data_IF_396528553167
#
_entry.id   IF_396528553167
#
_cell.length_a   1.000
_cell.length_b   1.000
_cell.length_c   1.000
_cell.angle_alpha   90.00
_cell.angle_beta   90.00
_cell.angle_gamma   90.00
#
_symmetry.space_group_name_H-M   'P 1'
#
loop_
_entity.id
_entity.type
_entity.pdbx_description
1 polymer ?
#
# COMPACT_ATOMS: atom_id res chain seq x y z
N UNK A 1 2.08 -22.51 -4.98
CA UNK A 1 1.87 -22.23 -3.70
C UNK A 1 0.63 -21.42 -3.64
N UNK A 2 -0.43 -21.53 -3.62
CA UNK A 2 -1.17 -19.84 -2.67
C UNK A 2 -1.29 -19.65 -1.61
N UNK A 3 -0.34 -18.19 -1.38
CA UNK A 3 -0.36 -18.16 0.12
C UNK A 3 -1.28 -16.93 0.62
N UNK A 4 -2.52 -17.86 1.16
CA UNK A 4 -3.37 -16.74 2.07
C UNK A 4 -2.74 -15.90 2.88
N UNK A 5 -2.69 -14.76 2.43
CA UNK A 5 -2.06 -13.49 3.51
C UNK A 5 -3.41 -13.53 4.27
N UNK A 6 -3.44 -14.07 5.25
CA UNK A 6 -4.02 -14.12 6.90
C UNK A 6 -3.75 -12.76 6.89
N UNK A 7 -4.36 -11.76 7.08
CA UNK A 7 -4.31 -10.51 7.42
C UNK A 7 -5.01 -10.99 8.95
N UNK A 8 -4.31 -11.12 9.97
CA UNK A 8 -5.19 -11.36 11.60
C UNK A 8 -6.01 -10.20 11.72
N UNK A 9 -6.92 -10.31 11.82
CA UNK A 9 -7.63 -9.35 11.82
C UNK A 9 -7.26 -8.59 13.08
N UNK A 10 -7.02 -7.31 12.32
CA UNK A 10 -6.72 -6.07 13.78
C UNK A 10 -7.73 -5.61 14.25
N UNK A 11 -7.73 -5.82 15.19
CA UNK A 11 -8.77 -5.81 16.29
C UNK A 11 -8.99 -4.50 16.01
N UNK A 12 -10.36 -3.84 15.55
CA UNK A 12 -10.49 -2.25 15.47
C UNK A 12 -10.50 -2.54 14.03
N UNK A 13 -10.63 -2.99 12.64
CA UNK A 13 -11.19 -2.37 11.44
C UNK A 13 -11.76 -2.92 10.85
N UNK A 14 -12.51 -4.28 11.62
CA UNK A 14 -13.48 -4.97 10.94
C UNK A 14 -14.29 -5.47 12.26
N UNK A 15 -15.88 -5.22 12.21
CA UNK A 15 -16.46 -5.68 13.39
C UNK A 15 -16.80 -7.15 13.34
N UNK A 16 -16.80 -7.80 12.04
CA UNK A 16 -16.42 -9.66 11.52
C UNK A 16 -15.40 -9.15 10.71
N UNK A 17 -14.96 -10.61 10.66
CA UNK A 17 -13.87 -10.79 10.21
C UNK A 17 -14.67 -10.81 8.29
N UNK A 18 -14.46 -10.26 7.26
CA UNK A 18 -14.47 -10.34 5.88
C UNK A 18 -14.18 -11.44 5.46
N UNK A 19 -13.42 -12.34 5.68
CA UNK A 19 -13.05 -13.74 5.14
C UNK A 19 -13.75 -14.95 5.36
N UNK A 20 -14.52 -14.96 6.93
CA UNK A 20 -15.42 -15.63 7.23
C UNK A 20 -16.58 -16.16 6.29
N UNK A 21 -17.21 -15.40 5.18
CA UNK A 21 -18.27 -15.41 4.67
C UNK A 21 -17.91 -15.24 3.38
N UNK A 22 -19.06 -15.74 2.29
CA UNK A 22 -19.08 -15.32 0.75
C UNK A 22 -19.38 -14.26 0.88
N UNK A 23 -20.07 -13.25 1.75
CA UNK A 23 -20.94 -12.20 1.48
C UNK A 23 -19.74 -10.94 2.18
N UNK A 24 -18.67 -11.58 3.13
CA UNK A 24 -18.08 -10.24 3.67
C UNK A 24 -16.79 -10.38 2.66
N UNK A 25 -16.74 -11.35 1.71
CA UNK A 25 -15.21 -11.53 0.81
C UNK A 25 -15.73 -10.50 -0.42
N UNK A 26 -16.84 -10.92 -0.96
CA UNK A 26 -18.03 -10.12 -1.96
C UNK A 26 -17.67 -8.58 -1.64
N UNK A 27 -17.85 -7.98 -0.61
CA UNK A 27 -18.06 -6.82 0.31
C UNK A 27 -16.46 -6.09 -0.34
N UNK A 28 -15.60 -6.81 -0.31
CA UNK A 28 -14.43 -6.70 0.11
C UNK A 28 -13.67 -6.30 -1.66
N UNK A 29 -14.32 -7.57 -2.29
CA UNK A 29 -13.81 -7.02 -3.68
C UNK A 29 -14.46 -6.47 -4.62
N UNK A 30 -15.91 -6.30 -4.41
CA UNK A 30 -16.43 -5.08 -4.69
C UNK A 30 -16.58 -3.64 -4.24
N UNK A 31 -15.85 -3.57 -3.13
CA UNK A 31 -15.98 -2.59 -2.28
C UNK A 31 -14.34 -1.71 -3.22
N UNK A 32 -13.43 -2.79 -3.49
CA UNK A 32 -11.95 -2.12 -3.78
C UNK A 32 -12.52 -1.51 -5.36
N UNK A 33 -13.55 -2.47 -6.47
CA UNK A 33 -13.72 -2.01 -7.70
C UNK A 33 -14.64 -0.71 -7.42
N UNK A 34 -15.66 -0.70 -6.78
CA UNK A 34 -16.42 0.86 -6.64
C UNK A 34 -15.69 1.56 -6.63
N UNK A 35 -15.08 1.76 -5.05
CA UNK A 35 -13.87 2.72 -4.70
C UNK A 35 -12.74 3.28 -5.72
N UNK A 36 -12.35 2.39 -6.47
CA UNK A 36 -11.26 2.20 -7.85
C UNK A 36 -12.23 3.34 -8.39
N UNK A 37 -13.35 3.20 -9.44
CA UNK A 37 -14.12 3.84 -10.12
C UNK A 37 -14.57 4.98 -9.87
N UNK A 38 -15.30 5.20 -8.77
CA UNK A 38 -15.94 6.34 -8.11
C UNK A 38 -14.85 7.46 -7.33
N UNK A 39 -13.90 6.58 -6.60
CA UNK A 39 -12.72 7.64 -5.91
C UNK A 39 -13.93 7.32 -4.60
N UNK A 40 -12.87 8.31 -3.32
CA UNK A 40 -13.01 8.09 -2.02
C UNK A 40 -14.14 8.72 -1.51
N UNK A 41 -14.32 9.74 -2.05
CA UNK A 41 -15.24 10.99 -1.86
C UNK A 41 -16.77 10.31 -2.41
N UNK A 42 -17.10 9.56 -3.64
CA UNK A 42 -18.64 9.39 -3.95
C UNK A 42 -18.99 7.89 -3.64
N UNK A 43 -17.15 7.42 -2.83
CA UNK A 43 -18.21 6.26 -2.41
C UNK A 43 -18.80 6.30 -1.43
N UNK A 44 -20.11 5.36 -1.41
CA UNK A 44 -21.57 4.86 -0.04
C UNK A 44 -20.95 3.67 0.01
N UNK A 45 -21.50 3.17 1.34
CA UNK A 45 -21.97 2.03 1.52
C UNK A 45 -23.30 1.56 0.54
N UNK A 46 -24.60 2.45 0.51
CA UNK A 46 -25.62 2.28 -0.27
C UNK A 46 -25.00 2.36 -1.45
N UNK A 47 -24.52 2.38 -2.66
CA UNK A 47 -23.87 2.26 -3.71
C UNK A 47 -23.11 0.77 -3.96
N UNK A 48 -22.53 0.47 -2.91
CA UNK A 48 -21.94 -0.77 -2.30
C UNK A 48 -22.92 -1.84 -2.54
N UNK A 49 -24.25 -1.65 -1.79
CA UNK A 49 -24.76 -2.70 -1.42
C UNK A 49 -26.10 -2.73 -2.87
N UNK A 50 -26.05 -1.54 -3.92
CA UNK A 50 -26.71 -1.53 -4.78
C UNK A 50 -26.12 -2.12 -6.06
N UNK A 51 -24.77 -2.50 -5.75
CA UNK A 51 -23.41 -3.04 -6.55
C UNK A 51 -23.66 -4.48 -6.03
N UNK A 52 -23.69 -4.98 -4.96
CA UNK A 52 -24.07 -6.71 -4.56
C UNK A 52 -25.30 -6.90 -3.90
N UNK A 53 -25.75 -8.35 -4.05
CA UNK A 53 -26.93 -8.82 -3.69
C UNK A 53 -27.08 -9.00 -2.10
N UNK A 54 -27.52 -7.38 -1.84
CA UNK A 54 -27.22 -7.16 -0.45
C UNK A 54 -27.92 -6.05 0.58
N UNK A 55 -28.00 -5.55 2.00
CA UNK A 55 -28.31 -4.55 1.93
C UNK A 55 -27.38 -3.48 2.70
N UNK A 56 -27.50 -2.13 2.61
CA UNK A 56 -26.69 -1.30 3.60
C UNK A 56 -26.04 -2.10 5.30
N UNK A 57 -27.32 -2.00 5.59
CA UNK A 57 -27.36 -3.15 7.21
C UNK A 57 -26.32 -3.68 7.00
N UNK A 58 -26.20 -4.84 6.23
CA UNK A 58 -25.98 -5.90 6.59
C UNK A 58 -23.68 -5.53 6.31
N UNK A 59 -23.54 -4.74 5.16
CA UNK A 59 -22.20 -4.02 5.19
C UNK A 59 -21.56 -3.71 6.38
N UNK A 60 -22.65 -2.54 7.06
CA UNK A 60 -22.20 -2.44 8.42
C UNK A 60 -21.84 -3.24 9.65
N UNK A 61 -22.46 -4.92 9.72
CA UNK A 61 -21.65 -5.93 9.78
C UNK A 61 -20.67 -6.15 10.20
N UNK A 62 -19.58 -5.77 8.98
CA UNK A 62 -18.14 -5.85 8.78
C UNK A 62 -17.75 -4.58 9.07
N UNK A 63 -17.89 -3.30 8.50
CA UNK A 63 -17.02 -1.79 8.46
C UNK A 63 -18.43 -1.23 9.21
N UNK A 64 -17.48 -0.66 10.40
CA UNK A 64 -17.93 0.38 11.28
C UNK A 64 -18.70 1.58 9.73
N UNK A 65 -17.61 1.92 9.03
CA UNK A 65 -17.70 2.93 8.10
C UNK A 65 -16.73 2.82 6.80
N UNK A 66 -17.29 4.18 5.69
CA UNK A 66 -16.24 3.96 5.10
C UNK A 66 -14.45 4.20 5.07
N UNK A 67 -14.43 5.06 5.85
CA UNK A 67 -12.81 4.78 6.30
C UNK A 67 -12.47 4.25 6.94
N UNK A 68 -13.24 2.78 7.87
CA UNK A 68 -12.50 1.82 7.66
C UNK A 68 -12.64 0.84 7.16
N UNK A 69 -13.35 0.70 5.93
CA UNK A 69 -12.95 -0.17 5.26
C UNK A 69 -12.02 0.18 3.66
N UNK A 70 -11.55 1.95 3.82
CA UNK A 70 -10.23 2.15 3.20
C UNK A 70 -9.19 1.60 4.28
N UNK A 71 -9.38 1.86 5.25
CA UNK A 71 -7.81 1.04 6.25
C UNK A 71 -7.76 -0.22 6.10
N UNK A 72 -9.10 -1.23 5.88
CA UNK A 72 -8.85 -2.40 5.58
C UNK A 72 -7.98 -2.28 4.29
N UNK A 73 -8.39 -1.49 3.39
CA UNK A 73 -7.80 -2.50 1.89
C UNK A 73 -6.23 -1.61 1.97
N UNK A 74 -5.69 -0.70 2.29
CA UNK A 74 -4.19 -0.15 2.75
C UNK A 74 -3.39 -1.14 3.62
N UNK A 75 -4.35 -1.50 4.49
CA UNK A 75 -3.49 -2.59 6.08
C UNK A 75 -3.34 -3.69 5.04
N UNK A 76 -4.63 -4.14 3.89
CA UNK A 76 -4.14 -5.09 3.03
C UNK A 76 -3.00 -5.03 2.33
N UNK A 77 -2.80 -3.81 1.97
CA UNK A 77 -1.67 -3.35 0.57
C UNK A 77 -0.25 -3.46 1.70
N UNK A 78 -0.36 -3.17 1.96
CA UNK A 78 1.26 -2.94 2.83
C UNK A 78 1.23 -3.98 3.44
N UNK A 79 0.47 -5.31 4.23
CA UNK A 79 0.88 -6.46 4.24
C UNK A 79 1.42 -7.47 3.76
N UNK A 80 0.77 -6.92 2.15
CA UNK A 80 1.18 -7.89 1.22
C UNK A 80 2.42 -7.18 0.57
N UNK A 81 2.86 -6.21 0.53
CA UNK A 81 3.60 -5.72 -0.21
C UNK A 81 5.16 -5.66 1.08
N UNK A 82 4.73 -6.02 2.17
CA UNK A 82 6.16 -6.15 3.37
C UNK A 82 6.26 -7.85 2.97
N UNK A 83 5.55 -8.25 2.90
CA UNK A 83 5.60 -9.96 2.52
C UNK A 83 6.32 -10.56 1.41
N UNK A 84 5.81 -9.46 0.49
CA UNK A 84 6.40 -10.08 -0.86
C UNK A 84 7.80 -9.05 -1.47
N UNK A 85 8.03 -8.20 -0.23
CA UNK A 85 9.35 -7.69 0.03
C UNK A 85 10.25 -8.60 0.42
N UNK A 86 9.85 -9.21 1.36
CA UNK A 86 10.89 -9.97 2.64
C UNK A 86 11.18 -11.10 1.72
N UNK A 87 9.95 -12.06 1.17
CA UNK A 87 10.35 -13.26 0.50
C UNK A 87 11.33 -12.91 -0.78
N UNK A 88 11.16 -11.47 -1.65
CA UNK A 88 11.89 -11.58 -2.50
C UNK A 88 13.54 -11.02 -2.95
N UNK A 89 13.63 -10.49 -1.64
CA UNK A 89 14.92 -10.20 -0.39
C UNK A 89 15.97 -11.54 -0.05
N UNK A 90 15.08 -12.63 0.38
CA UNK A 90 15.83 -13.48 1.32
C UNK A 90 16.93 -13.83 0.68
N UNK A 91 17.24 -14.44 -0.87
CA UNK A 91 18.19 -14.81 -1.98
C UNK A 91 19.48 -13.64 -1.94
N UNK A 92 19.02 -12.43 -1.28
CA UNK A 92 20.17 -11.50 -1.82
C UNK A 92 21.14 -11.30 -0.41
N UNK A 93 22.38 -11.22 -0.76
CA UNK A 93 23.25 -10.71 0.34
C UNK A 93 23.66 -9.35 0.19
N UNK A 94 23.82 -8.87 -0.72
CA UNK A 94 24.16 -7.33 -1.13
C UNK A 94 23.10 -6.21 -1.00
N UNK A 95 23.42 -5.79 0.06
CA UNK A 95 22.67 -4.56 0.32
C UNK A 95 22.22 -3.68 -0.66
N UNK A 96 23.18 -3.24 -1.82
CA UNK A 96 22.77 -2.35 -2.85
C UNK A 96 21.99 -3.35 -3.99
N UNK A 97 22.32 -4.95 -4.17
CA UNK A 97 21.32 -5.33 -4.77
C UNK A 97 19.78 -4.96 -4.26
N UNK A 98 19.71 -5.61 -2.62
CA UNK A 98 18.63 -5.66 -2.11
C UNK A 98 17.99 -4.12 -2.01
N UNK A 99 18.58 -2.99 -1.83
CA UNK A 99 18.08 -1.55 -2.65
C UNK A 99 17.68 -1.46 -3.60
N UNK A 100 17.93 -1.69 -4.99
CA UNK A 100 17.49 -1.79 -6.30
C UNK A 100 16.51 -2.77 -6.28
N UNK A 101 16.28 -3.81 -5.62
CA UNK A 101 15.32 -4.63 -5.58
C UNK A 101 13.88 -4.19 -5.07
N UNK A 102 13.91 -3.25 -3.94
CA UNK A 102 13.00 -2.69 -3.15
C UNK A 102 12.22 -1.90 -4.10
N UNK A 103 13.20 -1.00 -4.84
CA UNK A 103 12.93 0.45 -5.66
C UNK A 103 11.95 -0.54 -6.84
N UNK A 104 12.37 -1.25 -7.19
CA UNK A 104 11.40 -2.15 -8.12
C UNK A 104 10.28 -2.46 -7.83
N UNK A 105 10.36 -2.81 -6.53
CA UNK A 105 9.27 -3.87 -6.47
C UNK A 105 7.62 -2.54 -5.49
N UNK A 106 8.53 -1.27 -4.86
CA UNK A 106 7.68 -0.49 -4.55
C UNK A 106 7.32 -0.08 -6.32
N UNK A 107 7.99 1.09 -6.94
CA UNK A 107 7.36 1.81 -8.57
C UNK A 107 6.86 0.47 -9.07
N UNK A 108 6.73 -0.86 -9.23
CA UNK A 108 6.31 -2.39 -9.96
C UNK A 108 4.50 -1.98 -9.60
N UNK A 109 4.54 -2.07 -8.49
CA UNK A 109 3.34 -2.21 -7.32
C UNK A 109 3.58 -3.61 -7.22
N UNK A 110 2.19 -4.06 -6.89
CA UNK A 110 1.80 -5.61 -6.46
C UNK A 110 1.90 -6.41 -7.97
N UNK A 111 2.59 -8.13 -8.08
CA UNK A 111 2.76 -8.81 -8.63
C UNK A 111 1.14 -9.11 -9.23
N UNK A 112 0.79 -9.21 -10.66
CA UNK A 112 -0.38 -9.78 -10.98
C UNK A 112 -0.07 -11.20 -11.30
N UNK A 113 -0.62 -12.08 -10.94
CA UNK A 113 -0.37 -13.34 -10.73
C UNK A 113 -1.82 -14.24 -9.96
N UNK A 114 -2.21 -15.90 -10.05
CA UNK A 114 -3.23 -16.33 -9.93
C UNK A 114 -3.72 -16.84 -8.51
N UNK A 115 -3.46 -15.75 -7.62
CA UNK A 115 -3.29 -16.48 -6.44
C UNK A 115 -4.81 -15.92 -5.81
N UNK A 116 -5.60 -16.59 -4.77
CA UNK A 116 -6.64 -16.87 -4.15
C UNK A 116 -7.34 -15.29 -3.76
N UNK A 117 -6.44 -14.22 -4.20
CA UNK A 117 -7.00 -13.29 -3.34
C UNK A 117 -8.04 -12.54 -3.77
N UNK A 118 -9.16 -12.65 -3.67
CA UNK A 118 -10.65 -12.14 -4.01
C UNK A 118 -10.63 -10.40 -4.51
N UNK A 119 -9.26 -9.99 -4.00
CA UNK A 119 -8.90 -8.53 -4.52
C UNK A 119 -8.48 -8.18 -5.85
N UNK A 120 -8.71 -7.45 -6.29
CA UNK A 120 -8.00 -6.74 -7.91
C UNK A 120 -7.02 -5.95 -7.46
N UNK A 121 -5.47 -6.76 -7.30
CA UNK A 121 -4.24 -5.74 -7.04
C UNK A 121 -4.24 -4.35 -7.95
N UNK A 122 -4.31 -4.46 -8.43
CA UNK A 122 -4.04 -3.24 -9.51
C UNK A 122 -4.96 -2.15 -9.25
N UNK A 123 -6.59 -2.10 -9.24
CA UNK A 123 -7.49 -0.97 -8.24
C UNK A 123 -7.10 -0.72 -6.88
N UNK A 124 -6.86 -1.89 -6.45
CA UNK A 124 -6.25 -1.65 -5.07
C UNK A 124 -4.64 -0.86 -5.24
N UNK A 125 -4.04 -1.02 -5.95
CA UNK A 125 -2.79 -0.13 -6.25
C UNK A 125 -3.06 1.64 -6.14
N UNK A 126 -4.22 1.75 -7.31
CA UNK A 126 -4.45 2.78 -7.40
C UNK A 126 -5.34 3.69 -6.33
N UNK A 127 -6.36 2.97 -6.03
CA UNK A 127 -6.39 3.30 -4.68
C UNK A 127 -5.69 4.08 -3.62
N UNK A 128 -4.38 2.62 -3.73
CA UNK A 128 -3.19 3.61 -2.36
C UNK A 128 -2.54 5.06 -3.18
N UNK A 129 -2.43 4.94 -4.27
CA UNK A 129 -1.66 6.15 -4.69
C UNK A 129 -2.57 7.28 -4.76
N UNK A 130 -4.02 7.06 -4.93
CA UNK A 130 -5.17 8.44 -4.97
C UNK A 130 -5.91 8.67 -3.34
N UNK A 131 -5.67 7.66 -2.29
CA UNK A 131 -6.05 7.97 -1.13
C UNK A 131 -5.63 7.92 0.22
N UNK A 132 -4.58 7.16 0.38
CA UNK A 132 -3.61 6.61 1.26
C UNK A 132 -3.55 7.53 2.31
N UNK A 133 -3.45 9.30 1.57
CA UNK A 133 -2.85 10.47 2.42
C UNK A 133 -4.00 10.62 3.40
N UNK A 134 -5.33 10.54 3.03
CA UNK A 134 -6.47 10.54 3.72
C UNK A 134 -6.59 9.75 4.65
N UNK A 135 -5.79 8.92 5.03
CA UNK A 135 -5.67 7.97 6.64
C UNK A 135 -4.96 8.62 7.27
N UNK A 136 -3.58 9.04 7.11
CA UNK A 136 -2.76 9.14 7.70
C UNK A 136 -2.44 11.11 7.79
N UNK A 137 -3.11 11.62 6.99
CA UNK A 137 -3.49 13.34 7.21
C UNK A 137 -4.30 13.71 8.13
N UNK A 138 -4.91 13.16 9.13
CA UNK A 138 -6.05 13.26 9.05
C UNK A 138 -6.36 13.80 11.32
N UNK A 139 -7.11 13.91 11.95
CA UNK A 139 -7.40 14.79 13.18
C UNK A 139 -7.35 13.48 14.27
N UNK A 140 -7.70 12.24 13.06
CA UNK A 140 -7.89 10.84 13.66
C UNK A 140 -7.02 10.17 14.28
N UNK A 141 -5.47 10.58 13.26
CA UNK A 141 -4.17 9.59 12.91
C UNK A 141 -3.99 8.96 14.30
N UNK A 142 -3.76 9.56 15.60
CA UNK A 142 -3.12 9.22 16.64
C UNK A 142 -4.22 8.01 17.08
N UNK A 143 -5.29 8.29 17.21
CA UNK A 143 -6.31 7.06 17.36
C UNK A 143 -5.98 5.59 17.21
N UNK A 144 -6.10 6.25 15.53
CA UNK A 144 -5.56 4.92 14.46
C UNK A 144 -4.50 4.67 14.49
N UNK A 145 -4.05 5.10 15.07
CA UNK A 145 -1.95 4.79 15.60
C UNK A 145 -1.65 3.41 16.84
N UNK A 146 -2.52 4.24 17.22
CA UNK A 146 -2.78 3.50 19.28
C UNK A 146 -3.80 2.27 18.87
N UNK A 147 -4.08 1.99 18.02
CA UNK A 147 -4.84 0.80 16.94
C UNK A 147 -3.77 0.17 16.19
N UNK A 148 -2.86 0.57 15.94
CA UNK A 148 -1.87 -0.37 15.14
C UNK A 148 -2.21 -0.87 13.78
N UNK A 149 -3.10 0.13 13.73
CA UNK A 149 -3.48 0.46 11.87
C UNK A 149 -2.35 0.37 11.28
N UNK A 150 -1.65 1.45 11.19
CA UNK A 150 -0.22 1.50 10.73
C UNK A 150 1.04 0.24 10.87
N UNK A 151 0.84 -0.49 11.01
CA UNK A 151 1.64 -1.39 11.99
C UNK A 151 2.42 -1.90 10.59
N UNK A 152 1.68 -2.48 9.68
CA UNK A 152 2.43 -3.34 8.66
C UNK A 152 2.98 -2.29 7.46
N UNK A 153 3.10 -0.93 7.44
CA UNK A 153 3.30 0.41 6.49
C UNK A 153 4.42 0.63 7.26
N UNK A 154 4.59 0.37 9.07
CA UNK A 154 5.79 0.82 9.57
C UNK A 154 6.92 -0.31 9.72
N UNK A 155 6.41 -1.45 9.60
CA UNK A 155 7.09 -2.59 9.60
C UNK A 155 8.07 -2.96 7.88
N UNK A 156 7.64 -2.30 7.40
CA UNK A 156 7.88 -2.44 5.40
C UNK A 156 9.37 -1.16 5.71
N UNK A 157 8.83 -0.05 6.12
CA UNK A 157 9.73 1.74 6.74
C UNK A 157 11.11 0.77 7.78
N UNK A 158 10.62 -0.25 8.48
CA UNK A 158 11.97 -0.42 9.77
C UNK A 158 12.71 -1.41 8.69
N UNK A 159 12.19 -2.59 8.26
CA UNK A 159 12.67 -3.13 6.96
C UNK A 159 13.85 -2.38 5.98
N UNK A 160 13.17 -1.63 5.25
CA UNK A 160 14.00 -0.60 4.52
C UNK A 160 15.25 -0.09 4.94
N UNK A 161 14.72 0.60 6.19
CA UNK A 161 15.67 1.23 6.87
C UNK A 161 16.76 0.61 7.38
N UNK A 162 16.29 -0.66 7.74
CA UNK A 162 17.58 -1.54 8.03
C UNK A 162 18.69 -2.07 7.02
N UNK A 163 17.47 -2.09 5.75
CA UNK A 163 19.06 -2.31 4.43
C UNK A 163 19.67 -0.70 4.29
N UNK A 164 19.47 -0.17 4.39
CA UNK A 164 20.19 1.35 4.09
C UNK A 164 20.93 1.18 5.26
N UNK A 165 21.24 0.58 6.78
CA UNK A 165 22.00 0.68 7.53
C UNK A 165 23.26 -0.63 7.44
N UNK A 166 23.01 -1.55 6.59
CA UNK A 166 23.65 -2.73 6.21
C UNK A 166 24.39 -1.69 5.11
N UNK A 167 23.84 -1.34 4.27
CA UNK A 167 24.69 0.16 3.24
C UNK A 167 25.48 0.88 3.81
N UNK A 168 24.94 1.63 4.37
CA UNK A 168 25.59 2.82 4.92
C UNK A 168 25.29 3.10 6.47
N UNK A 169 26.45 2.32 7.57
CA UNK A 169 25.98 2.09 8.55
C UNK A 169 26.09 3.38 9.24
N UNK A 170 26.94 4.67 9.03
CA UNK A 170 26.68 5.53 9.49
C UNK A 170 25.93 6.67 8.91
N UNK A 171 25.14 6.16 8.03
CA UNK A 171 24.01 7.17 7.46
C UNK A 171 23.24 7.68 8.77
N UNK A 172 22.86 9.30 9.00
CA UNK A 172 21.65 9.39 10.17
C UNK A 172 20.10 9.10 10.38
N UNK A 173 19.87 9.04 8.83
CA UNK A 173 18.36 9.45 8.71
C UNK A 173 17.71 8.07 7.64
N UNK A 174 18.15 6.95 8.33
CA UNK A 174 17.64 5.69 7.30
C UNK A 174 16.47 5.32 7.61
N UNK A 175 15.10 5.63 8.77
CA UNK A 175 14.35 5.90 8.65
C UNK A 175 13.69 6.72 7.89
N UNK A 176 13.95 8.02 8.21
CA UNK A 176 13.02 9.17 7.24
C UNK A 176 13.48 8.75 6.01
N UNK A 177 14.55 8.44 5.23
CA UNK A 177 15.22 7.90 3.83
C UNK A 177 13.82 6.92 3.22
N UNK A 178 13.55 5.65 4.17
CA UNK A 178 12.38 5.08 3.65
C UNK A 178 11.36 5.28 3.31
N UNK A 179 10.72 6.09 4.76
CA UNK A 179 9.52 6.37 4.38
C UNK A 179 9.07 7.22 3.36
N UNK A 180 10.20 8.09 3.08
CA UNK A 180 10.15 9.71 1.83
C UNK A 180 10.32 8.44 0.77
N UNK A 181 11.09 7.71 0.52
CA UNK A 181 11.13 6.48 -0.80
C UNK A 181 9.64 5.78 -1.01
N UNK A 182 9.41 5.49 0.00
CA UNK A 182 7.86 4.84 -0.03
C UNK A 182 7.08 5.92 -0.93
N UNK A 183 6.84 7.03 -0.24
CA UNK A 183 5.84 8.04 -0.76
C UNK A 183 5.86 8.85 -2.15
N UNK A 184 7.36 9.06 -2.01
CA UNK A 184 7.89 9.42 -3.62
C UNK A 184 7.24 7.78 -4.65
N UNK A 185 7.64 6.80 -4.81
CA UNK A 185 7.35 5.74 -5.17
C UNK A 185 5.49 5.90 -5.66
N UNK A 186 5.03 6.38 -4.98
CA UNK A 186 3.23 6.51 -5.10
C UNK A 186 3.43 8.20 -5.56
N UNK A 187 3.56 9.18 -5.25
CA UNK A 187 3.44 10.58 -5.88
C UNK A 187 4.24 10.40 -7.02
N UNK A 188 5.34 10.10 -7.49
CA UNK A 188 6.22 10.38 -8.81
C UNK A 188 4.89 9.74 -10.21
N UNK A 189 4.45 8.57 -9.98
CA UNK A 189 3.58 8.01 -10.80
C UNK A 189 2.32 8.93 -10.90
N UNK A 190 1.94 8.97 -9.88
CA UNK A 190 0.39 9.77 -9.67
C UNK A 190 0.71 11.22 -10.64
N UNK A 191 1.93 12.15 -10.37
CA UNK A 191 2.03 13.30 -10.67
C UNK A 191 2.38 13.36 -12.52
N UNK A 192 2.87 11.96 -12.81
CA UNK A 192 2.92 12.18 -14.44
C UNK A 192 2.20 11.52 -15.37
N UNK A 193 0.69 11.54 -14.64
CA UNK A 193 -0.32 10.60 -14.95
C UNK A 193 -1.72 12.27 -15.04
N UNK A 194 -1.26 12.74 -13.37
CA UNK A 194 -2.12 14.13 -13.73
C UNK A 194 -1.51 15.90 -13.27
N UNK A 195 -0.32 15.65 -13.31
CA UNK A 195 0.52 16.79 -12.84
C UNK A 195 1.43 17.14 -13.38
N UNK A 196 2.19 16.76 -14.82
CA UNK A 196 2.78 16.26 -15.51
C UNK A 196 3.95 17.62 -15.35
N UNK A 197 3.95 18.29 -14.85
CA UNK A 197 4.52 19.84 -14.41
C UNK A 197 5.79 19.17 -13.33
N UNK A 198 5.01 18.69 -12.28
CA UNK A 198 5.92 18.32 -11.00
C UNK A 198 6.84 17.42 -11.69
N UNK A 199 6.83 16.85 -12.56
CA UNK A 199 7.90 15.89 -12.63
C UNK A 199 8.67 15.97 -13.80
N UNK A 200 10.10 15.49 -14.39
CA UNK A 200 10.94 15.27 -15.24
C UNK A 200 10.39 14.00 -16.63
N UNK A 201 9.64 13.25 -16.24
CA UNK A 201 9.30 11.94 -16.86
C UNK A 201 8.02 11.88 -17.49
N UNK A 202 7.41 12.91 -18.21
CA UNK A 202 6.30 12.96 -18.93
C UNK A 202 5.14 13.03 -18.67
N UNK A 203 4.14 12.94 -19.56
CA UNK A 203 2.54 12.80 -19.51
C UNK A 203 2.20 11.55 -19.30
N UNK A 204 3.05 10.14 -19.45
CA UNK A 204 2.59 8.80 -19.39
C UNK A 204 3.44 7.70 -18.46
N UNK A 205 2.63 6.81 -17.25
CA UNK A 205 3.45 6.38 -16.39
C UNK A 205 4.51 5.43 -17.33
N UNK A 206 6.03 5.67 -16.61
CA UNK A 206 6.79 4.69 -16.88
C UNK A 206 7.59 4.37 -15.55
N UNK A 207 7.53 3.21 -14.94
CA UNK A 207 8.04 2.71 -13.81
C UNK A 207 9.39 2.31 -14.19
N UNK A 208 10.11 2.84 -14.74
CA UNK A 208 11.93 2.72 -14.83
C UNK A 208 11.96 3.89 -14.60
N UNK A 209 11.43 5.04 -15.42
CA UNK A 209 11.88 6.10 -15.26
C UNK A 209 11.66 6.61 -13.67
N UNK A 210 10.42 6.41 -12.70
CA UNK A 210 10.41 6.82 -11.27
C UNK A 210 11.63 5.65 -10.45
N UNK A 211 12.10 4.33 -10.98
CA UNK A 211 12.73 3.03 -10.38
C UNK A 211 14.39 4.06 -10.53
N UNK A 212 14.62 4.49 -11.52
CA UNK A 212 16.11 5.35 -12.13
C UNK A 212 16.20 6.63 -11.11
N UNK A 213 15.34 6.94 -11.01
CA UNK A 213 14.88 8.48 -10.15
C UNK A 213 15.15 8.14 -8.55
N UNK A 214 14.96 7.29 -8.23
CA UNK A 214 14.57 6.81 -6.28
C UNK A 214 15.91 6.00 -6.69
N UNK A 215 16.68 4.93 -7.21
CA UNK A 215 17.75 4.47 -7.09
C UNK A 215 19.01 6.03 -7.16
N UNK A 216 19.20 6.71 -8.11
CA UNK A 216 19.88 8.08 -8.07
C UNK A 216 19.83 8.75 -6.83
N UNK A 217 18.44 9.00 -5.90
CA UNK A 217 18.55 9.62 -5.13
C UNK A 217 18.58 9.18 -3.69
N UNK A 218 18.75 7.51 -3.75
CA UNK A 218 18.54 6.74 -2.81
C UNK A 218 20.59 6.61 -2.48
N UNK A 219 20.56 6.25 -3.70
CA UNK A 219 22.32 6.10 -3.71
C UNK A 219 22.93 7.87 -3.40
N UNK A 220 22.42 8.74 -4.05
CA UNK A 220 22.97 9.99 -3.66
C UNK A 220 22.90 10.11 -2.06
N UNK A 221 21.78 10.29 -1.49
CA UNK A 221 21.91 10.00 0.03
C UNK A 221 22.45 9.02 1.11
N UNK A 222 22.85 8.04 0.84
CA UNK A 222 23.77 6.73 1.08
C UNK A 222 25.25 6.80 0.95
N UNK A 223 25.37 7.72 -0.02
CA UNK A 223 27.12 7.95 -0.58
C UNK A 223 27.54 7.83 0.94
N UNK A 224 28.44 7.22 1.61
CA UNK A 224 29.80 7.45 2.40
C UNK A 224 30.61 9.05 2.23
N UNK A 225 30.71 9.57 2.96
CA UNK A 225 31.82 11.13 3.19
C UNK A 225 32.69 10.50 3.08
#
# INVERSE_FOLDING_TARGET
MSVKINIQSNIGLTLRDPDSSDLGRSIVRNGVLLMHDLGYEQFTFKKLAEAIPTTEASIYRYFENKHRLLLYFLTWYWNYLEYYATISLQHLNDPALKIKKIIEILTIGLPQGSDDADIDKKALYEIVLAESSKTYLTKQVDSINEERLFKPYKDLCRHIGQIFSEYNPTYAYPHSLASSMIEMSHLQPYFMEHLPSLTDFGGKRDEKKVAGFLEDLVFAALKKR
#
